data_IF_512786649035
#
_entry.id   IF_512786649035
#
_cell.length_a   1.000
_cell.length_b   1.000
_cell.length_c   1.000
_cell.angle_alpha   90.00
_cell.angle_beta   90.00
_cell.angle_gamma   90.00
#
_symmetry.space_group_name_H-M   'P 1'
#
loop_
_entity.id
_entity.type
_entity.pdbx_description
1 polymer ?
#
# COMPACT_ATOMS: atom_id res chain seq x y z
N UNK A 1 -18.14 -2.18 -13.90
CA UNK A 1 -19.20 -2.83 -13.90
C UNK A 1 -19.55 -3.11 -14.95
N UNK A 2 -19.92 -3.93 -16.46
CA UNK A 2 -20.28 -4.46 -17.07
C UNK A 2 -20.90 -5.20 -17.31
N UNK A 3 -21.98 -5.56 -18.73
CA UNK A 3 -22.97 -6.45 -18.63
C UNK A 3 -22.38 -7.57 -20.18
N UNK A 4 -22.94 -8.44 -19.99
CA UNK A 4 -22.93 -9.59 -21.02
C UNK A 4 -24.36 -9.74 -21.70
N UNK A 5 -24.44 -10.06 -22.95
CA UNK A 5 -25.85 -10.74 -23.03
C UNK A 5 -25.19 -12.30 -24.15
N UNK A 6 -25.84 -13.34 -23.35
CA UNK A 6 -25.68 -14.73 -24.04
C UNK A 6 -27.07 -14.99 -23.95
N UNK A 7 -27.12 -15.89 -25.33
CA UNK A 7 -28.83 -17.06 -24.86
C UNK A 7 -29.94 -16.05 -24.46
N UNK A 8 -30.30 -14.63 -24.49
CA UNK A 8 -31.17 -14.32 -24.04
C UNK A 8 -30.61 -13.84 -22.55
N UNK A 9 -29.62 -14.15 -21.79
CA UNK A 9 -29.54 -13.94 -20.12
C UNK A 9 -28.30 -12.85 -20.03
N UNK A 10 -28.75 -11.94 -19.39
CA UNK A 10 -27.34 -11.27 -18.80
C UNK A 10 -26.39 -11.59 -17.64
N UNK A 11 -25.45 -11.64 -18.13
CA UNK A 11 -24.07 -11.62 -16.90
C UNK A 11 -23.76 -10.39 -16.58
N UNK A 12 -23.55 -9.94 -15.09
CA UNK A 12 -22.91 -9.04 -14.93
C UNK A 12 -21.26 -9.41 -14.70
N UNK A 13 -20.21 -8.23 -15.01
CA UNK A 13 -19.15 -8.78 -14.79
C UNK A 13 -18.34 -7.43 -13.77
N UNK A 14 -17.95 -7.82 -13.02
CA UNK A 14 -16.89 -6.75 -11.99
C UNK A 14 -16.04 -7.86 -11.26
N UNK A 15 -14.27 -7.04 -11.31
CA UNK A 15 -13.47 -7.72 -10.64
C UNK A 15 -13.38 -6.87 -9.68
N UNK A 16 -13.00 -8.09 -8.69
CA UNK A 16 -12.59 -8.24 -7.43
C UNK A 16 -11.78 -8.13 -7.12
N UNK A 17 -11.06 -7.45 -5.95
CA UNK A 17 -9.17 -7.35 -5.39
C UNK A 17 -9.09 -8.72 -5.33
N UNK A 18 -9.95 -9.82 -4.43
CA UNK A 18 -9.46 -10.61 -4.09
C UNK A 18 -9.32 -11.99 -5.20
N UNK A 19 -9.88 -11.97 -5.83
CA UNK A 19 -9.69 -12.80 -6.81
C UNK A 19 -8.90 -12.26 -8.40
N UNK A 20 -8.14 -11.19 -8.24
CA UNK A 20 -6.81 -10.76 -8.87
C UNK A 20 -6.10 -11.06 -8.42
N UNK A 21 -5.67 -11.39 -6.54
CA UNK A 21 -4.83 -11.43 -5.75
C UNK A 21 -4.68 -12.85 -5.97
N UNK A 22 -5.67 -13.44 -5.64
CA UNK A 22 -5.63 -15.40 -5.51
C UNK A 22 -5.03 -16.06 -6.65
N UNK A 23 -5.11 -14.86 -8.18
CA UNK A 23 -4.75 -15.49 -9.05
C UNK A 23 -3.54 -14.90 -9.96
N UNK A 24 -2.88 -15.89 -11.00
CA UNK A 24 -2.06 -15.31 -11.17
C UNK A 24 -2.34 -13.78 -12.81
N UNK A 25 -3.71 -13.27 -12.52
CA UNK A 25 -3.85 -13.28 -13.81
C UNK A 25 -3.47 -11.78 -14.10
N UNK A 26 -2.72 -11.01 -13.15
CA UNK A 26 -2.31 -9.53 -12.97
C UNK A 26 -1.44 -9.95 -13.89
N UNK A 27 -0.42 -10.69 -13.42
CA UNK A 27 0.85 -11.23 -14.19
C UNK A 27 1.17 -11.67 -15.22
N UNK A 28 -0.29 -12.70 -15.82
CA UNK A 28 -0.67 -12.87 -17.14
C UNK A 28 -0.87 -11.59 -18.29
N UNK A 29 -1.70 -10.43 -17.67
CA UNK A 29 -2.44 -9.72 -18.71
C UNK A 29 -1.49 -8.75 -18.54
N UNK A 30 -0.30 -8.78 -17.82
CA UNK A 30 0.75 -7.06 -17.28
C UNK A 30 2.11 -7.78 -18.91
N UNK A 31 2.45 -8.62 -19.41
CA UNK A 31 2.99 -9.02 -20.07
C UNK A 31 4.55 -8.51 -20.12
N UNK A 32 5.04 -8.81 -19.22
CA UNK A 32 6.30 -7.96 -18.95
C UNK A 32 6.82 -6.28 -19.29
N UNK A 33 5.75 -5.61 -19.14
CA UNK A 33 5.57 -4.30 -19.39
C UNK A 33 5.61 -3.54 -18.14
N UNK A 34 6.83 -3.37 -17.11
CA UNK A 34 6.84 -2.28 -16.42
C UNK A 34 5.75 -1.73 -15.01
N UNK A 35 5.21 -2.94 -15.28
CA UNK A 35 4.02 -3.18 -14.42
C UNK A 35 4.49 -3.33 -12.35
N UNK A 36 5.69 -3.81 -12.39
CA UNK A 36 6.47 -4.28 -11.35
C UNK A 36 6.21 -3.47 -10.09
N UNK A 37 6.21 -1.95 -10.16
CA UNK A 37 5.50 -0.99 -9.08
C UNK A 37 3.94 -1.48 -8.78
N UNK A 38 3.57 -1.73 -9.90
CA UNK A 38 1.49 -2.25 -9.62
C UNK A 38 1.47 -3.14 -9.03
N UNK A 39 2.83 -3.99 -9.59
CA UNK A 39 2.20 -5.43 -9.05
C UNK A 39 2.71 -5.54 -7.58
N UNK A 40 3.38 -4.75 -7.06
CA UNK A 40 3.88 -4.68 -6.17
C UNK A 40 3.06 -4.14 -5.53
N UNK A 41 2.36 -2.65 -5.53
CA UNK A 41 1.33 -2.24 -5.10
C UNK A 41 0.11 -3.02 -4.58
N UNK A 42 -0.49 -3.74 -5.46
CA UNK A 42 -1.70 -5.13 -5.09
C UNK A 42 -1.23 -6.54 -4.58
N UNK A 43 0.39 -6.61 -4.26
CA UNK A 43 0.44 -7.41 -3.49
C UNK A 43 0.88 -6.81 -1.34
N UNK A 44 1.32 -5.59 -1.96
CA UNK A 44 1.53 -5.27 -0.72
C UNK A 44 0.27 -4.27 0.13
N UNK A 45 -0.58 -3.78 -0.73
CA UNK A 45 -1.42 -2.89 -0.04
C UNK A 45 -2.50 -3.88 0.79
N UNK A 46 -3.23 -5.12 1.02
CA UNK A 46 -3.91 -5.82 1.61
C UNK A 46 -2.91 -6.04 2.81
N UNK A 47 -1.49 -6.34 2.76
CA UNK A 47 -0.66 -6.92 4.03
C UNK A 47 -0.42 -5.66 4.25
N UNK A 48 -0.11 -4.49 3.69
CA UNK A 48 -0.25 -3.39 4.53
C UNK A 48 -1.16 -3.12 5.50
N UNK A 49 -2.85 -2.78 5.07
CA UNK A 49 -3.65 -2.42 5.57
C UNK A 49 -4.34 -3.60 6.92
N UNK A 50 -3.82 -4.69 6.62
CA UNK A 50 -4.23 -5.75 7.30
C UNK A 50 -2.80 -5.64 8.72
N UNK A 51 -1.63 -5.41 8.53
CA UNK A 51 -1.04 -5.08 9.50
C UNK A 51 -1.39 -3.79 10.40
N UNK A 52 -2.05 -2.56 10.10
CA UNK A 52 -2.00 -1.69 10.40
C UNK A 52 -3.15 -1.43 11.44
N UNK A 53 -4.57 -2.25 10.50
CA UNK A 53 -6.07 -2.74 11.75
C UNK A 53 -6.05 -3.23 12.71
N UNK A 54 -4.54 -4.64 12.88
CA UNK A 54 -4.30 -5.35 13.99
C UNK A 54 -4.11 -4.67 15.28
N UNK A 55 -3.79 -3.21 15.45
CA UNK A 55 -3.56 -2.64 16.04
C UNK A 55 -4.83 -2.29 17.41
N UNK A 56 -5.88 -2.06 16.48
CA UNK A 56 -6.68 -1.76 16.90
C UNK A 56 -8.30 -2.52 16.84
N UNK A 57 -7.94 -3.19 16.00
CA UNK A 57 -9.15 -4.22 15.45
C UNK A 57 -8.69 -5.42 15.56
N UNK A 58 -7.66 -6.31 16.23
CA UNK A 58 -7.04 -7.22 16.59
C UNK A 58 -8.49 -8.29 16.82
N UNK A 59 -9.51 -7.96 17.04
CA UNK A 59 -10.26 -8.98 17.37
C UNK A 59 -10.95 -9.52 16.35
N UNK A 60 -11.11 -8.58 15.00
CA UNK A 60 -11.66 -8.98 13.55
C UNK A 60 -10.31 -9.12 12.53
N UNK A 61 -9.27 -8.25 12.68
CA UNK A 61 -8.09 -8.85 11.78
C UNK A 61 -6.73 -9.71 12.20
N UNK A 62 -6.92 -9.81 13.36
CA UNK A 62 -6.18 -10.48 14.19
C UNK A 62 -5.50 -12.74 13.93
N UNK A 63 -4.67 -12.62 13.55
CA UNK A 63 -4.26 -14.06 13.36
C UNK A 63 -2.72 -14.22 13.82
N UNK A 64 -2.86 -15.83 14.49
CA UNK A 64 -1.67 -16.27 15.00
C UNK A 64 -1.04 -17.18 14.11
N UNK A 65 -1.83 -17.96 12.95
CA UNK A 65 -1.32 -18.92 12.55
C UNK A 65 -1.22 -18.39 10.79
N UNK A 66 -0.86 -19.32 9.83
CA UNK A 66 -0.83 -18.55 8.52
C UNK A 66 -2.22 -19.31 7.84
N UNK A 67 -3.06 -20.03 8.68
CA UNK A 67 -4.35 -20.24 7.98
C UNK A 67 -5.34 -19.45 8.06
N UNK A 68 -5.17 -18.70 9.32
CA UNK A 68 -6.10 -17.30 9.84
C UNK A 68 -5.60 -16.47 9.24
N UNK A 69 -3.82 -16.04 9.07
CA UNK A 69 -3.83 -14.59 8.16
C UNK A 69 -4.53 -15.04 6.27
N UNK A 70 -5.21 -15.98 6.14
CA UNK A 70 -5.49 -15.87 4.94
C UNK A 70 -6.41 -15.93 4.70
N UNK A 71 -7.70 -16.12 6.56
CA UNK A 71 -8.85 -16.17 6.50
C UNK A 71 -8.91 -14.11 6.55
N UNK A 72 -8.44 -13.83 7.23
CA UNK A 72 -8.07 -12.19 7.40
C UNK A 72 -7.98 -11.36 6.36
N UNK A 73 -6.53 -12.05 5.32
CA UNK A 73 -6.69 -11.19 4.43
C UNK A 73 -8.09 -11.38 3.16
N UNK A 74 -8.68 -12.20 3.41
CA UNK A 74 -9.75 -12.40 2.43
C UNK A 74 -10.55 -11.26 3.11
N UNK A 75 -11.30 -11.04 4.46
CA UNK A 75 -11.96 -9.98 4.58
C UNK A 75 -11.33 -8.15 4.21
N UNK A 76 -10.00 -8.34 4.20
CA UNK A 76 -9.65 -7.04 3.95
C UNK A 76 -9.58 -7.02 2.38
N UNK A 77 -9.71 -7.60 1.41
CA UNK A 77 -10.06 -7.99 -0.35
C UNK A 77 -11.37 -7.71 -0.64
N UNK A 78 -12.06 -7.89 0.67
CA UNK A 78 -13.62 -7.00 0.95
C UNK A 78 -14.16 -5.87 1.09
N UNK A 79 -12.99 -5.59 2.18
CA UNK A 79 -13.29 -4.33 2.71
C UNK A 79 -12.42 -3.61 1.14
N UNK A 80 -11.42 -3.74 0.59
CA UNK A 80 -10.78 -2.93 -0.40
C UNK A 80 -12.16 -2.90 -1.57
N UNK A 81 -12.25 -3.89 -1.48
CA UNK A 81 -13.64 -4.03 -2.85
C UNK A 81 -14.85 -2.72 -2.27
N UNK A 82 -15.46 -2.85 -1.42
CA UNK A 82 -16.28 -1.68 -1.00
C UNK A 82 -15.81 -0.29 -0.57
N UNK A 83 -14.45 -0.22 -0.35
CA UNK A 83 -13.94 1.07 0.26
C UNK A 83 -13.72 1.66 -1.56
N UNK A 84 -13.70 0.94 -2.79
CA UNK A 84 -13.49 1.57 -4.25
C UNK A 84 -15.16 1.55 -4.34
N UNK A 85 -16.46 0.64 -4.32
CA UNK A 85 -17.30 1.01 -3.92
C UNK A 85 -18.17 2.39 -4.09
N UNK A 86 -17.66 2.60 -2.73
CA UNK A 86 -17.90 4.26 -2.02
C UNK A 86 -17.25 5.53 -2.62
N UNK A 87 -16.51 5.23 -3.48
CA UNK A 87 -15.93 6.33 -4.82
C UNK A 87 -17.20 6.98 -5.17
N UNK A 88 -17.01 8.55 -4.93
CA UNK A 88 -17.72 9.59 -5.35
C UNK A 88 -16.71 10.65 -6.16
N UNK A 89 -17.55 11.22 -7.01
CA UNK A 89 -16.69 12.42 -7.22
C UNK A 89 -16.26 13.64 -6.56
N UNK A 90 -16.56 13.68 -5.43
CA UNK A 90 -16.10 14.72 -4.25
C UNK A 90 -15.21 13.75 -3.16
N UNK A 91 -15.00 12.76 -2.61
CA UNK A 91 -14.03 11.67 -2.72
C UNK A 91 -13.35 10.82 -2.93
N UNK A 92 -12.88 10.73 -3.95
CA UNK A 92 -12.28 9.78 -4.65
C UNK A 92 -11.68 8.62 -3.61
N UNK A 93 -12.10 7.39 -3.91
CA UNK A 93 -11.54 6.20 -3.41
C UNK A 93 -10.74 5.11 -4.56
N UNK A 94 -9.49 4.93 -4.46
CA UNK A 94 -8.99 3.98 -5.16
C UNK A 94 -7.68 3.48 -4.10
N UNK A 95 -7.13 2.34 -4.84
CA UNK A 95 -5.78 1.71 -4.54
C UNK A 95 -4.52 2.57 -3.94
N UNK A 96 -4.16 3.25 -5.09
CA UNK A 96 -3.44 4.05 -5.21
C UNK A 96 -3.27 5.83 -3.60
N UNK A 97 -4.82 5.97 -3.31
CA UNK A 97 -4.92 6.74 -2.71
C UNK A 97 -4.55 6.51 -1.46
N UNK A 98 -5.27 4.89 -1.52
CA UNK A 98 -5.50 4.38 0.21
C UNK A 98 -3.87 3.76 0.47
N UNK A 99 -3.02 3.66 -0.15
CA UNK A 99 -1.55 2.80 -0.27
C UNK A 99 -1.08 4.37 0.46
N UNK A 100 -1.14 5.64 -0.31
CA UNK A 100 -0.29 6.72 0.15
C UNK A 100 -1.37 7.12 1.39
N UNK A 101 -1.71 7.01 1.49
CA UNK A 101 -2.38 7.14 3.50
C UNK A 101 -1.72 6.21 4.34
N UNK A 102 -2.14 4.95 4.05
CA UNK A 102 -1.41 4.20 4.77
C UNK A 102 0.15 4.27 5.04
N UNK A 103 0.82 4.56 4.04
CA UNK A 103 2.73 5.16 4.00
C UNK A 103 2.93 6.17 4.68
N UNK A 104 2.03 6.84 4.51
CA UNK A 104 2.20 8.33 5.64
C UNK A 104 1.75 7.79 7.12
N UNK A 105 0.74 7.16 7.34
CA UNK A 105 0.50 6.52 8.61
C UNK A 105 1.92 6.13 9.40
N UNK A 106 2.27 4.90 8.68
CA UNK A 106 3.34 4.28 8.95
C UNK A 106 4.52 4.98 8.73
N UNK A 107 5.10 6.14 8.53
CA UNK A 107 6.04 6.91 8.66
C UNK A 107 6.05 8.19 9.35
N UNK A 108 4.48 8.86 9.61
CA UNK A 108 4.49 9.66 10.46
C UNK A 108 3.99 8.96 12.19
N UNK A 109 3.38 8.25 11.65
CA UNK A 109 2.76 8.18 13.14
C UNK A 109 2.84 6.60 13.68
N UNK A 110 3.59 5.71 12.55
CA UNK A 110 3.88 4.24 13.01
C UNK A 110 5.24 4.28 14.02
N UNK A 111 5.65 2.69 13.99
CA UNK A 111 6.81 2.77 14.72
C UNK A 111 7.93 3.62 14.18
N UNK A 112 7.75 3.42 12.36
CA UNK A 112 8.99 4.10 11.69
C UNK A 112 9.55 5.31 12.05
N UNK A 113 8.33 5.90 12.50
CA UNK A 113 8.20 7.56 12.90
C UNK A 113 9.44 8.09 13.48
N UNK A 114 10.07 7.19 14.77
CA UNK A 114 11.20 7.43 15.80
C UNK A 114 12.66 7.46 14.58
N UNK A 115 12.46 6.49 13.87
CA UNK A 115 13.53 5.82 13.15
C UNK A 115 13.96 7.14 12.35
N UNK A 116 13.03 7.09 11.40
CA UNK A 116 13.49 8.18 10.35
C UNK A 116 13.47 9.90 10.87
N UNK A 117 12.95 9.91 11.70
CA UNK A 117 13.22 11.37 12.72
C UNK A 117 15.38 11.35 13.10
N UNK A 118 15.42 10.03 13.82
CA UNK A 118 16.67 9.63 14.34
C UNK A 118 17.82 9.75 13.11
N UNK A 119 17.11 9.29 12.33
CA UNK A 119 18.55 9.36 10.62
C UNK A 119 18.37 11.02 10.14
N UNK A 120 17.51 11.34 10.06
CA UNK A 120 17.10 12.90 9.95
C UNK A 120 18.42 13.91 11.25
N UNK A 121 18.26 13.23 11.91
CA UNK A 121 19.02 14.28 13.16
C UNK A 121 20.37 14.06 12.88
N UNK A 122 20.74 12.49 12.26
CA UNK A 122 22.17 12.01 12.08
C UNK A 122 22.69 13.03 10.60
N UNK A 123 21.59 12.96 9.76
CA UNK A 123 22.35 13.40 8.51
C UNK A 123 22.28 14.64 8.36
N UNK A 124 21.51 15.67 9.45
CA UNK A 124 22.13 17.23 9.37
C UNK A 124 23.15 17.53 10.40
N UNK A 125 23.64 16.18 11.57
CA UNK A 125 24.94 16.52 12.41
C UNK A 125 26.36 15.85 11.60
N UNK A 126 25.98 14.90 10.34
CA UNK A 126 26.82 15.10 9.36
C UNK A 126 27.32 16.24 8.31
N UNK A 127 26.40 16.54 8.10
CA UNK A 127 26.81 17.60 7.32
C UNK A 127 26.86 19.19 7.95
N UNK A 128 26.43 19.58 8.76
CA UNK A 128 26.98 20.39 10.01
C UNK A 128 28.75 19.75 10.49
N UNK A 129 29.18 18.29 10.18
CA UNK A 129 30.57 18.44 10.57
C UNK A 129 31.43 18.53 9.08
N UNK A 130 30.67 18.62 8.22
CA UNK A 130 31.25 18.90 6.82
C UNK A 130 31.66 20.54 6.54
N UNK A 131 32.60 21.33 7.69
CA UNK A 131 32.84 22.36 7.77
C UNK A 131 33.38 22.74 6.30
N UNK A 132 33.39 23.36 5.20
CA UNK A 132 33.77 23.54 4.24
C UNK A 132 35.24 24.32 4.93
N UNK A 133 36.25 23.50 4.57
CA UNK A 133 37.65 24.08 5.14
C UNK A 133 37.86 25.47 3.90
N UNK A 134 37.18 26.55 3.90
CA UNK A 134 37.56 28.06 3.16
C UNK A 134 38.02 28.55 4.44
N UNK A 135 39.35 29.32 4.00
CA UNK A 135 40.10 30.24 4.85
C UNK A 135 41.37 29.71 5.72
N UNK A 136 42.37 29.19 4.84
CA UNK A 136 44.23 29.61 5.49
C UNK A 136 44.41 29.31 4.43
N UNK A 137 45.23 30.15 3.22
CA UNK A 137 46.07 31.16 3.61
C UNK A 137 45.63 32.30 2.54
N UNK A 138 46.13 33.69 3.43
CA UNK A 138 46.48 34.87 3.05
C UNK A 138 47.83 35.01 2.91
N UNK A 139 47.79 35.66 2.31
CA UNK A 139 49.14 36.78 1.76
C UNK A 139 50.60 36.24 1.69
N UNK A 140 51.40 36.02 0.55
CA UNK A 140 52.92 36.63 0.56
C UNK A 140 52.70 37.27 -1.14
#
# INVERSE_FOLDING_TARGET
MFSINVKSKEYKVKFGYGVLCETNLIDELSNGTKEEEFNKLISILPELLLAGLQKKHFDEFGYETASEKKVALRKIYDLLDDYEEESTEEDEKNGFILFEKLQKELMANGFLSGMTKKQEELAKQQDATTIPQDHKKTKQ
#
